data_IF_820708842335
#
_entry.id   IF_820708842335
#
_cell.length_a   1.000
_cell.length_b   1.000
_cell.length_c   1.000
_cell.angle_alpha   90.00
_cell.angle_beta   90.00
_cell.angle_gamma   90.00
#
_symmetry.space_group_name_H-M   'P 1'
#
loop_
_entity.id
_entity.type
_entity.pdbx_description
1 polymer ?
#
# COMPACT_ATOMS: atom_id res chain seq x y z
N UNK A 1 -3.51 2.54 9.83
CA UNK A 1 -3.40 3.40 8.54
C UNK A 1 -4.11 4.23 8.57
N UNK A 2 -5.23 4.38 8.23
CA UNK A 2 -6.19 5.40 7.68
C UNK A 2 -5.89 6.86 8.61
N UNK A 3 -6.20 6.41 9.71
CA UNK A 3 -5.71 7.57 11.08
C UNK A 3 -4.52 8.34 11.10
N UNK A 4 -3.46 7.77 10.32
CA UNK A 4 -1.95 8.12 10.53
C UNK A 4 -2.21 8.69 9.33
N UNK A 5 -2.54 8.82 8.09
CA UNK A 5 -2.53 9.73 6.93
C UNK A 5 -3.66 10.76 7.05
N UNK A 6 -4.71 10.97 8.14
CA UNK A 6 -6.11 11.65 8.30
C UNK A 6 -4.90 12.44 9.43
N UNK A 7 -4.46 12.31 10.08
CA UNK A 7 -3.66 12.82 11.04
C UNK A 7 -1.98 13.81 10.47
N UNK A 8 -1.79 13.06 9.16
CA UNK A 8 -1.00 14.34 8.34
C UNK A 8 0.76 13.27 8.84
N UNK A 9 0.34 12.18 9.90
CA UNK A 9 1.70 11.85 10.16
C UNK A 9 2.31 10.83 8.61
N UNK A 10 1.75 10.52 7.92
CA UNK A 10 1.85 9.94 6.89
C UNK A 10 1.60 10.31 5.32
N UNK A 11 2.43 11.15 4.18
CA UNK A 11 1.62 11.10 2.96
C UNK A 11 1.82 9.87 2.18
N UNK A 12 1.91 9.04 2.17
CA UNK A 12 1.43 7.52 1.49
C UNK A 12 1.79 6.81 2.32
N UNK A 13 1.65 5.11 1.30
CA UNK A 13 1.63 4.29 1.75
C UNK A 13 2.66 3.06 0.94
N UNK A 14 3.26 2.33 1.48
CA UNK A 14 4.11 0.97 0.99
C UNK A 14 3.62 -0.14 1.68
N UNK A 15 3.42 -1.18 0.28
CA UNK A 15 3.15 -2.02 0.95
C UNK A 15 4.04 -3.54 0.01
N UNK A 16 4.45 -4.30 0.56
CA UNK A 16 4.96 -5.69 -0.28
C UNK A 16 3.71 -6.44 -0.36
N UNK A 17 2.85 -6.87 -0.26
CA UNK A 17 1.14 -7.27 -0.87
C UNK A 17 0.14 -6.56 -0.96
N UNK A 18 -0.57 -6.78 -2.00
CA UNK A 18 -2.01 -6.33 -1.83
C UNK A 18 -3.01 -6.43 -0.70
N UNK A 19 -2.37 -8.04 -0.57
CA UNK A 19 -3.54 -8.50 1.37
C UNK A 19 -3.64 -7.85 2.35
N UNK A 20 -1.74 -6.41 2.52
CA UNK A 20 -1.52 -6.16 3.60
C UNK A 20 -3.04 -4.87 3.82
N UNK A 21 -3.14 -4.46 2.48
CA UNK A 21 -4.00 -3.37 2.10
C UNK A 21 -5.63 -3.75 2.74
N UNK A 22 -5.74 -5.23 1.67
CA UNK A 22 -7.12 -6.19 1.99
C UNK A 22 -7.01 -7.52 1.10
N UNK A 23 -7.37 -8.53 1.64
CA UNK A 23 -7.35 -9.74 1.40
C UNK A 23 -8.27 -9.40 0.34
N UNK A 24 -9.51 -9.15 0.40
CA UNK A 24 -10.56 -9.08 -0.73
C UNK A 24 -10.71 -7.71 -1.62
N UNK A 25 -10.55 -8.37 -2.75
CA UNK A 25 -10.82 -7.68 -4.22
C UNK A 25 -11.84 -6.71 -3.88
N UNK A 26 -12.75 -6.56 -3.43
CA UNK A 26 -13.81 -5.42 -3.98
C UNK A 26 -13.43 -4.72 -2.36
N UNK A 27 -13.07 -5.12 -1.52
CA UNK A 27 -12.42 -3.98 -0.11
C UNK A 27 -11.46 -3.37 -0.69
N UNK A 28 -10.22 -4.24 -1.20
CA UNK A 28 -9.08 -3.61 -1.95
C UNK A 28 -9.24 -2.37 -2.83
N UNK A 29 -10.28 -2.40 -3.64
CA UNK A 29 -10.55 -0.76 -4.56
C UNK A 29 -11.13 0.19 -3.58
N UNK A 30 -11.87 -0.26 -3.11
CA UNK A 30 -12.42 0.85 -1.96
C UNK A 30 -11.35 1.76 -1.07
N UNK A 31 -10.33 0.39 -0.74
CA UNK A 31 -8.99 0.90 0.25
C UNK A 31 -8.15 2.34 -0.49
N UNK A 32 -8.14 1.55 -1.70
CA UNK A 32 -7.11 2.70 -2.79
C UNK A 32 -7.87 3.39 -3.37
N UNK A 33 -8.69 3.50 -3.72
CA UNK A 33 -9.61 4.87 -3.90
C UNK A 33 -9.57 5.80 -2.74
N UNK A 34 -9.80 5.27 -1.83
CA UNK A 34 -9.56 6.08 0.19
C UNK A 34 -8.31 6.74 0.05
N UNK A 35 -6.90 5.87 -0.44
CA UNK A 35 -5.82 6.45 -0.36
C UNK A 35 -5.63 7.05 -1.13
N UNK A 36 -5.78 6.86 -2.63
CA UNK A 36 -5.39 8.55 -3.29
C UNK A 36 -6.45 9.43 -3.00
N UNK A 37 -7.76 9.46 -2.63
CA UNK A 37 -8.23 10.98 -2.26
C UNK A 37 -7.62 11.26 -0.87
N UNK A 38 -6.60 10.70 0.10
CA UNK A 38 -5.79 11.67 1.46
C UNK A 38 -4.73 11.03 1.04
N UNK A 39 -4.21 10.60 0.52
CA UNK A 39 -1.88 10.47 0.15
C UNK A 39 -1.61 10.89 -1.17
N UNK A 40 -0.75 11.27 -0.83
CA UNK A 40 0.33 11.30 -2.04
C UNK A 40 0.52 10.28 -2.62
N UNK A 41 0.56 8.99 -2.49
CA UNK A 41 1.23 7.60 -3.44
C UNK A 41 0.66 6.56 -2.29
N UNK A 42 0.38 5.59 -2.94
CA UNK A 42 0.51 3.86 -2.96
C UNK A 42 1.80 2.78 -3.84
N UNK A 43 2.18 2.44 -2.82
CA UNK A 43 3.84 1.85 -3.78
C UNK A 43 3.35 0.32 -2.96
N UNK A 44 3.54 -0.17 -4.47
CA UNK A 44 4.00 -1.84 -3.74
C UNK A 44 5.33 -2.67 -4.06
N UNK A 45 6.07 -2.72 -3.50
CA UNK A 45 7.27 -3.35 -3.22
C UNK A 45 7.42 -4.90 -3.20
N UNK A 46 7.80 -5.00 -4.43
CA UNK A 46 8.37 -6.25 -5.02
C UNK A 46 10.03 -6.62 -4.59
N UNK A 47 10.71 -7.26 -3.25
CA UNK A 47 11.81 -8.03 -3.56
C UNK A 47 12.28 -7.79 -4.77
N UNK A 48 13.69 -7.77 -4.98
CA UNK A 48 14.12 -7.78 -5.68
C UNK A 48 14.75 -9.40 -5.83
N UNK A 49 14.46 -10.25 -6.53
CA UNK A 49 14.96 -11.61 -6.68
C UNK A 49 16.20 -11.42 -6.93
N UNK A 50 17.04 -11.67 -5.75
CA UNK A 50 18.81 -12.03 -6.49
C UNK A 50 18.84 -13.54 -6.59
N UNK A 51 19.04 -13.56 -7.78
CA UNK A 51 19.34 -14.69 -8.96
C UNK A 51 19.81 -14.71 -7.94
N UNK A 52 20.21 -16.44 -7.83
CA UNK A 52 21.41 -17.01 -7.00
C UNK A 52 22.88 -16.71 -8.01
N UNK A 53 23.52 -16.20 -7.45
CA UNK A 53 25.18 -16.15 -7.73
C UNK A 53 25.40 -17.18 -7.00
N UNK A 54 24.95 -18.10 -8.12
CA UNK A 54 25.93 -19.97 -8.41
C UNK A 54 26.63 -20.42 -6.62
#
# INVERSE_FOLDING_TARGET
MRQQIRAGYADGVVVVTHSVISPRRDEYKQELRWIEEHSGFVAVVVPEVQEGLR
#
